data_IF_339302175473
#
_entry.id   IF_339302175473
#
_cell.length_a   1.000
_cell.length_b   1.000
_cell.length_c   1.000
_cell.angle_alpha   90.00
_cell.angle_beta   90.00
_cell.angle_gamma   90.00
#
_symmetry.space_group_name_H-M   'P 1'
#
loop_
_entity.id
_entity.type
_entity.pdbx_description
1 polymer ?
#
# COMPACT_ATOMS: atom_id res chain seq x y z
N UNK A 1 -13.14 -49.56 2.46
CA UNK A 1 -12.32 -49.64 1.82
C UNK A 1 -13.07 -49.73 0.34
N UNK A 2 -13.16 -48.96 -0.78
CA UNK A 2 -14.31 -48.15 -2.07
C UNK A 2 -14.15 -50.06 -2.34
N UNK A 3 -15.05 -50.31 -3.28
CA UNK A 3 -14.91 -51.52 -4.08
C UNK A 3 -16.17 -51.30 -5.33
N UNK A 4 -15.82 -52.02 -6.39
CA UNK A 4 -16.58 -52.01 -7.61
C UNK A 4 -17.92 -53.15 -7.17
N UNK A 5 -19.24 -53.17 -7.28
CA UNK A 5 -19.80 -53.90 -6.78
C UNK A 5 -20.61 -54.43 -8.09
N UNK A 6 -21.59 -54.08 -9.20
CA UNK A 6 -22.14 -54.46 -9.89
C UNK A 6 -22.06 -53.36 -11.24
N UNK A 7 -21.97 -53.43 -12.93
CA UNK A 7 -22.43 -52.71 -13.92
C UNK A 7 -22.91 -53.09 -14.52
N UNK A 8 -24.27 -52.24 -15.05
CA UNK A 8 -24.82 -52.73 -16.71
C UNK A 8 -24.36 -52.03 -17.54
N UNK A 9 -24.33 -52.49 -18.36
CA UNK A 9 -24.16 -51.94 -19.74
C UNK A 9 -25.36 -52.52 -20.99
N UNK A 10 -25.60 -50.98 -21.70
CA UNK A 10 -26.48 -50.89 -22.67
C UNK A 10 -25.94 -50.04 -23.92
N UNK A 11 -26.44 -50.01 -25.02
CA UNK A 11 -26.02 -49.54 -26.22
C UNK A 11 -24.40 -49.39 -26.53
N UNK A 12 -23.41 -49.85 -26.04
CA UNK A 12 -22.16 -49.60 -26.10
C UNK A 12 -21.25 -50.53 -26.79
N UNK A 13 -20.53 -50.18 -28.46
CA UNK A 13 -20.18 -50.95 -29.22
C UNK A 13 -20.49 -52.17 -29.43
N UNK A 14 -20.40 -53.65 -29.18
CA UNK A 14 -21.64 -54.93 -29.36
C UNK A 14 -22.48 -55.23 -28.63
N UNK A 15 -22.45 -54.53 -27.19
CA UNK A 15 -23.69 -54.58 -26.53
C UNK A 15 -24.68 -54.02 -27.18
N UNK A 16 -25.89 -54.70 -27.13
CA UNK A 16 -26.98 -54.22 -28.20
C UNK A 16 -28.02 -52.71 -27.49
N UNK A 17 -28.78 -51.88 -27.65
CA UNK A 17 -29.70 -51.17 -27.97
C UNK A 17 -31.08 -51.50 -26.79
N UNK A 18 -31.74 -52.06 -27.30
CA UNK A 18 -33.02 -52.80 -26.45
C UNK A 18 -32.77 -53.01 -25.39
N UNK A 19 -33.83 -52.59 -24.40
CA UNK A 19 -34.03 -52.80 -22.83
C UNK A 19 -33.71 -54.64 -22.47
N UNK A 20 -34.06 -55.34 -23.20
CA UNK A 20 -33.58 -56.83 -23.48
C UNK A 20 -32.31 -57.17 -23.65
N UNK A 21 -31.47 -56.32 -24.00
CA UNK A 21 -29.92 -56.34 -24.45
C UNK A 21 -29.13 -56.17 -23.39
N UNK A 22 -29.45 -55.38 -22.22
CA UNK A 22 -29.15 -55.35 -21.15
C UNK A 22 -28.02 -55.88 -20.43
N UNK A 23 -26.85 -56.09 -20.51
CA UNK A 23 -25.97 -56.84 -19.73
C UNK A 23 -25.47 -56.33 -18.32
N UNK A 24 -25.82 -57.36 -17.23
CA UNK A 24 -25.31 -56.74 -15.88
C UNK A 24 -24.29 -57.79 -15.37
N UNK A 25 -23.19 -57.17 -14.79
CA UNK A 25 -22.37 -58.12 -14.40
C UNK A 25 -21.77 -57.23 -12.90
N UNK A 26 -21.63 -58.88 -12.30
CA UNK A 26 -21.42 -58.35 -10.54
C UNK A 26 -19.14 -58.23 -10.38
N UNK A 27 -19.56 -58.01 -9.74
CA UNK A 27 -17.78 -57.95 -9.32
C UNK A 27 -17.65 -58.65 -8.42
N UNK A 28 -16.74 -59.46 -8.14
CA UNK A 28 -16.20 -60.44 -6.55
C UNK A 28 -15.11 -60.09 -6.39
N UNK A 29 -14.80 -60.05 -4.73
CA UNK A 29 -13.64 -60.16 -4.54
C UNK A 29 -12.99 -61.67 -3.92
N UNK A 30 -12.11 -61.85 -3.79
CA UNK A 30 -10.45 -60.84 -4.81
C UNK A 30 -10.42 -60.39 -5.77
N UNK A 31 -11.24 -61.79 -6.92
CA UNK A 31 -11.11 -61.78 -7.89
C UNK A 31 -12.14 -62.01 -8.94
N UNK A 32 -12.36 -61.62 -9.78
CA UNK A 32 -12.81 -61.78 -10.80
C UNK A 32 -12.71 -61.99 -12.13
N UNK A 33 -13.03 -63.38 -13.12
CA UNK A 33 -12.35 -63.76 -14.09
C UNK A 33 -13.57 -63.58 -14.99
N UNK A 34 -12.87 -62.79 -16.47
CA UNK A 34 -13.87 -62.40 -17.74
C UNK A 34 -13.10 -63.03 -18.90
N UNK A 35 -14.11 -64.44 -19.18
CA UNK A 35 -13.62 -65.31 -20.32
C UNK A 35 -14.63 -65.16 -21.53
N UNK A 36 -14.63 -65.78 -22.82
CA UNK A 36 -14.76 -65.46 -24.09
C UNK A 36 -14.13 -65.32 -25.07
N UNK A 37 -14.85 -65.53 -26.56
CA UNK A 37 -13.74 -65.52 -27.41
C UNK A 37 -13.48 -64.20 -27.49
N UNK A 38 -12.89 -64.05 -29.17
CA UNK A 38 -12.42 -62.80 -29.67
C UNK A 38 -13.48 -61.91 -29.95
N UNK A 39 -13.37 -60.57 -29.70
CA UNK A 39 -14.55 -60.07 -30.42
C UNK A 39 -15.65 -59.91 -29.65
N UNK A 40 -15.56 -60.63 -28.12
CA UNK A 40 -16.94 -60.66 -27.50
C UNK A 40 -17.27 -59.42 -26.02
N UNK A 41 -16.76 -58.81 -26.57
CA UNK A 41 -16.70 -57.35 -25.48
C UNK A 41 -15.99 -57.51 -24.54
N UNK A 42 -15.13 -57.85 -23.99
CA UNK A 42 -14.20 -58.38 -22.89
C UNK A 42 -13.50 -57.00 -22.41
N UNK A 43 -12.61 -56.40 -23.01
CA UNK A 43 -12.14 -55.26 -23.33
C UNK A 43 -12.89 -53.97 -23.85
N UNK A 44 -14.46 -54.10 -23.54
CA UNK A 44 -14.96 -53.22 -23.84
C UNK A 44 -16.01 -53.27 -22.43
N UNK A 45 -15.49 -54.40 -21.41
CA UNK A 45 -16.10 -54.44 -20.08
C UNK A 45 -15.28 -53.40 -19.83
N UNK A 46 -13.63 -53.44 -19.97
CA UNK A 46 -12.96 -52.40 -19.26
C UNK A 46 -13.27 -50.64 -19.12
N UNK A 47 -13.22 -50.88 -20.45
CA UNK A 47 -13.38 -49.86 -21.32
C UNK A 47 -14.62 -48.79 -20.51
N UNK A 48 -15.57 -49.46 -20.47
CA UNK A 48 -16.89 -48.96 -19.79
C UNK A 48 -16.68 -48.57 -18.13
N UNK A 49 -15.91 -49.33 -17.57
CA UNK A 49 -15.21 -49.34 -15.69
C UNK A 49 -14.42 -47.78 -16.07
N UNK A 50 -13.42 -47.69 -17.09
CA UNK A 50 -12.46 -46.39 -17.02
C UNK A 50 -13.75 -45.25 -17.48
N UNK A 51 -14.81 -45.21 -18.48
CA UNK A 51 -15.26 -44.43 -18.54
C UNK A 51 -16.53 -44.56 -17.52
N UNK A 52 -16.73 -45.03 -16.68
CA UNK A 52 -17.83 -45.01 -15.42
C UNK A 52 -17.02 -43.93 -14.22
N UNK A 53 -15.75 -44.58 -14.41
CA UNK A 53 -15.21 -44.07 -13.17
C UNK A 53 -14.52 -42.11 -13.43
N UNK A 54 -13.80 -42.40 -14.95
CA UNK A 54 -13.20 -40.95 -15.25
C UNK A 54 -13.78 -40.24 -15.77
N UNK A 55 -14.74 -40.39 -16.41
CA UNK A 55 -15.21 -39.56 -18.34
C UNK A 55 -14.70 -39.90 -19.43
N UNK A 56 -13.66 -40.56 -19.52
CA UNK A 56 -12.54 -40.66 -20.65
C UNK A 56 -12.98 -41.51 -21.76
N UNK A 57 -13.15 -41.66 -23.04
CA UNK A 57 -13.33 -42.15 -23.73
C UNK A 57 -12.14 -43.16 -24.37
N UNK A 58 -12.45 -44.54 -24.49
CA UNK A 58 -11.16 -45.31 -24.98
C UNK A 58 -9.93 -44.86 -26.31
N UNK A 59 -9.36 -45.20 -26.65
CA UNK A 59 -8.52 -44.16 -27.94
C UNK A 59 -9.29 -44.71 -28.76
N UNK A 60 -9.12 -44.31 -30.32
CA UNK A 60 -9.44 -44.45 -31.40
C UNK A 60 -11.17 -43.98 -31.44
N UNK A 61 -11.94 -43.54 -30.13
CA UNK A 61 -13.30 -43.97 -29.82
C UNK A 61 -14.01 -42.17 -30.93
N UNK A 62 -13.16 -41.17 -30.72
CA UNK A 62 -13.33 -40.05 -31.44
C UNK A 62 -14.67 -39.76 -32.54
N UNK A 63 -15.59 -39.63 -32.38
CA UNK A 63 -16.73 -39.75 -32.79
C UNK A 63 -17.97 -40.65 -33.13
N UNK A 64 -17.68 -41.34 -32.14
CA UNK A 64 -19.10 -41.79 -31.46
C UNK A 64 -18.66 -43.77 -31.91
N UNK A 65 -17.70 -43.77 -32.32
CA UNK A 65 -16.93 -45.10 -31.84
C UNK A 65 -17.92 -46.33 -31.14
N UNK A 66 -17.88 -45.35 -29.68
CA UNK A 66 -17.46 -45.92 -28.33
C UNK A 66 -19.29 -46.52 -28.04
N UNK A 67 -20.64 -45.91 -28.48
CA UNK A 67 -22.03 -46.17 -28.94
C UNK A 67 -21.78 -46.88 -29.56
N UNK A 68 -22.65 -47.99 -29.65
CA UNK A 68 -23.21 -48.80 -30.62
C UNK A 68 -23.45 -48.16 -31.95
N UNK A 69 -23.14 -48.97 -33.28
CA UNK A 69 -23.38 -48.05 -34.66
C UNK A 69 -24.83 -47.66 -35.07
N UNK A 70 -25.15 -46.33 -35.06
CA UNK A 70 -26.56 -46.17 -35.54
C UNK A 70 -26.71 -46.87 -37.00
N UNK A 71 -26.13 -47.38 -37.88
CA UNK A 71 -26.05 -48.27 -38.94
C UNK A 71 -26.50 -49.23 -38.87
N UNK A 72 -25.44 -50.17 -37.69
CA UNK A 72 -26.14 -51.64 -37.29
C UNK A 72 -27.31 -51.70 -36.52
N UNK A 73 -27.61 -50.51 -35.71
CA UNK A 73 -29.20 -50.79 -35.47
C UNK A 73 -30.34 -50.33 -36.09
N UNK A 74 -29.68 -50.04 -37.31
CA UNK A 74 -30.50 -48.99 -37.95
C UNK A 74 -31.75 -48.37 -37.41
N UNK A 75 -30.56 -47.13 -36.92
CA UNK A 75 -31.64 -45.86 -36.10
C UNK A 75 -31.26 -45.00 -36.38
N UNK A 76 -31.29 -43.98 -36.27
CA UNK A 76 -30.77 -42.45 -36.74
C UNK A 76 -29.82 -42.08 -35.58
N UNK A 77 -30.71 -42.35 -34.16
CA UNK A 77 -30.20 -41.99 -32.91
C UNK A 77 -29.84 -43.17 -31.82
N UNK A 78 -28.62 -43.21 -32.08
CA UNK A 78 -28.41 -44.15 -30.57
C UNK A 78 -28.23 -43.66 -29.25
N UNK A 79 -28.91 -44.07 -28.17
CA UNK A 79 -28.39 -44.17 -26.95
C UNK A 79 -27.83 -45.29 -26.54
N UNK A 80 -26.46 -44.89 -25.66
CA UNK A 80 -26.08 -45.85 -24.64
C UNK A 80 -25.78 -45.51 -23.07
N UNK A 81 -25.50 -46.21 -22.55
CA UNK A 81 -25.78 -46.04 -20.86
C UNK A 81 -25.16 -47.68 -20.24
N UNK A 82 -24.33 -46.74 -19.25
CA UNK A 82 -23.84 -47.43 -18.28
C UNK A 82 -23.72 -47.27 -16.95
N UNK A 83 -24.15 -47.91 -15.92
CA UNK A 83 -24.82 -47.61 -14.70
C UNK A 83 -23.75 -48.55 -14.34
N UNK A 84 -23.25 -48.00 -12.87
CA UNK A 84 -21.85 -48.37 -11.66
C UNK A 84 -22.26 -48.36 -10.33
N UNK A 85 -22.42 -49.60 -9.60
CA UNK A 85 -22.90 -49.72 -8.34
C UNK A 85 -21.79 -50.13 -7.89
N UNK A 86 -20.99 -49.26 -6.95
CA UNK A 86 -20.35 -49.40 -5.85
C UNK A 86 -19.84 -49.08 -4.96
N UNK A 87 -19.34 -49.74 -3.34
CA UNK A 87 -19.13 -48.90 -2.11
C UNK A 87 -18.02 -48.11 -2.09
N UNK A 88 -17.98 -46.55 -1.64
CA UNK A 88 -17.43 -45.65 -1.45
C UNK A 88 -16.15 -45.87 -0.39
N UNK A 89 -15.38 -44.92 -0.26
CA UNK A 89 -14.68 -44.91 1.16
C UNK A 89 -14.92 -44.85 2.42
N UNK A 90 -16.27 -44.41 2.59
CA UNK A 90 -16.42 -44.40 3.53
C UNK A 90 -18.05 -45.67 4.15
N UNK A 91 -17.64 -46.59 2.99
CA UNK A 91 -18.88 -47.85 3.14
C UNK A 91 -20.05 -47.79 2.64
N UNK A 92 -20.41 -46.56 2.00
CA UNK A 92 -21.75 -45.99 1.77
C UNK A 92 -21.83 -47.12 0.23
N UNK A 93 -23.18 -47.27 -0.07
CA UNK A 93 -23.22 -47.48 -1.58
C UNK A 93 -23.54 -46.24 -2.60
N UNK A 94 -23.17 -46.33 -3.69
CA UNK A 94 -23.20 -45.04 -4.59
C UNK A 94 -23.82 -45.82 -5.91
N UNK A 95 -24.65 -45.41 -6.74
CA UNK A 95 -24.95 -46.04 -8.23
C UNK A 95 -24.68 -44.61 -8.66
N UNK A 96 -23.76 -44.50 -9.92
CA UNK A 96 -23.86 -43.91 -11.03
C UNK A 96 -24.14 -44.01 -12.43
N UNK A 97 -25.02 -43.38 -13.36
CA UNK A 97 -25.77 -43.52 -14.21
C UNK A 97 -24.99 -42.58 -15.59
N UNK A 98 -24.20 -43.04 -15.77
CA UNK A 98 -23.56 -42.04 -17.30
C UNK A 98 -24.04 -42.41 -18.94
N UNK A 99 -25.04 -41.36 -19.19
CA UNK A 99 -25.97 -41.42 -20.76
C UNK A 99 -25.13 -41.19 -21.66
N UNK A 100 -24.91 -40.89 -22.74
CA UNK A 100 -24.57 -40.99 -24.10
C UNK A 100 -25.55 -40.96 -24.88
N UNK A 101 -24.97 -40.17 -26.38
CA UNK A 101 -25.94 -40.81 -27.47
C UNK A 101 -24.52 -40.20 -28.60
N UNK A 102 -25.34 -40.94 -29.82
CA UNK A 102 -24.60 -41.06 -30.92
C UNK A 102 -25.47 -41.29 -31.95
N UNK A 103 -25.23 -39.53 -33.01
CA UNK A 103 -26.30 -39.54 -34.13
C UNK A 103 -25.97 -39.20 -35.27
N UNK A 104 -26.63 -40.22 -36.61
CA UNK A 104 -26.04 -40.32 -37.38
C UNK A 104 -26.16 -38.96 -38.05
N UNK A 105 -25.13 -38.35 -38.58
CA UNK A 105 -25.56 -37.37 -39.97
C UNK A 105 -24.99 -37.51 -40.91
N UNK A 106 -25.39 -37.04 -42.08
CA UNK A 106 -25.50 -37.42 -43.58
C UNK A 106 -23.67 -37.80 -43.72
N UNK A 107 -22.50 -37.75 -43.61
CA UNK A 107 -21.36 -37.72 -43.68
C UNK A 107 -20.68 -38.26 -42.55
N UNK A 108 -21.23 -38.24 -40.94
CA UNK A 108 -20.54 -38.35 -39.55
C UNK A 108 -21.10 -38.77 -39.10
N UNK A 109 -20.26 -39.79 -37.73
CA UNK A 109 -21.04 -39.65 -36.43
C UNK A 109 -20.74 -38.42 -35.58
N UNK A 110 -22.41 -38.37 -34.81
CA UNK A 110 -21.50 -37.17 -33.70
C UNK A 110 -22.05 -37.61 -32.32
N UNK A 111 -20.77 -37.66 -31.52
CA UNK A 111 -21.16 -38.15 -30.61
C UNK A 111 -21.54 -37.03 -28.92
N UNK A 112 -22.52 -37.72 -28.21
CA UNK A 112 -22.66 -36.54 -27.19
C UNK A 112 -23.33 -36.90 -25.68
N UNK A 113 -22.02 -36.49 -24.55
CA UNK A 113 -22.70 -37.18 -23.46
C UNK A 113 -23.68 -36.38 -22.90
N UNK A 114 -24.79 -36.93 -22.71
CA UNK A 114 -26.28 -36.94 -21.77
C UNK A 114 -25.82 -36.37 -20.55
N UNK A 115 -27.02 -36.04 -20.15
CA UNK A 115 -27.62 -35.91 -18.58
C UNK A 115 -26.80 -37.44 -17.79
N UNK A 116 -25.95 -36.91 -16.62
CA UNK A 116 -25.51 -38.20 -15.49
C UNK A 116 -25.79 -37.68 -14.15
N UNK A 117 -25.92 -38.71 -13.60
CA UNK A 117 -26.71 -38.77 -12.46
C UNK A 117 -25.78 -40.19 -11.37
N UNK A 118 -26.04 -39.47 -10.25
CA UNK A 118 -25.66 -40.16 -9.14
C UNK A 118 -27.03 -40.19 -8.34
N UNK A 119 -26.88 -41.67 -7.65
CA UNK A 119 -27.71 -42.20 -6.41
C UNK A 119 -27.01 -42.72 -5.44
N UNK A 120 -27.51 -41.76 -4.02
CA UNK A 120 -27.11 -42.27 -2.83
C UNK A 120 -28.09 -42.27 -2.26
N UNK A 121 -27.87 -43.12 -0.78
CA UNK A 121 -28.74 -43.73 0.35
C UNK A 121 -28.46 -42.22 1.17
N UNK A 122 -29.36 -41.50 1.35
CA UNK A 122 -29.13 -40.05 2.71
C UNK A 122 -30.78 -40.57 3.37
N UNK A 123 -29.94 -40.63 4.81
CA UNK A 123 -30.99 -40.66 5.78
C UNK A 123 -32.30 -41.82 5.18
N UNK A 124 -31.58 -42.92 5.24
CA UNK A 124 -32.55 -44.06 4.46
C UNK A 124 -33.24 -44.23 3.35
N UNK A 125 -33.31 -43.20 2.65
CA UNK A 125 -33.77 -42.63 1.42
C UNK A 125 -33.05 -42.36 0.16
N UNK A 126 -33.15 -42.92 -0.99
CA UNK A 126 -32.75 -43.15 -2.18
C UNK A 126 -32.85 -41.13 -2.45
N UNK A 127 -31.58 -40.89 -3.08
CA UNK A 127 -31.37 -39.20 -3.17
C UNK A 127 -30.76 -39.11 -4.48
N UNK A 128 -31.53 -39.18 -5.99
CA UNK A 128 -30.71 -38.51 -7.03
C UNK A 128 -30.86 -37.30 -7.28
N UNK A 129 -29.29 -37.10 -7.51
CA UNK A 129 -28.99 -36.18 -8.06
C UNK A 129 -28.45 -35.96 -9.61
N UNK A 130 -28.88 -35.26 -10.54
CA UNK A 130 -28.46 -35.23 -12.11
C UNK A 130 -27.14 -34.26 -11.69
N UNK A 131 -26.22 -34.40 -12.54
CA UNK A 131 -24.14 -33.95 -12.30
C UNK A 131 -23.94 -33.04 -13.69
N UNK A 132 -23.54 -32.03 -13.60
CA UNK A 132 -22.59 -32.11 -14.97
C UNK A 132 -21.57 -33.00 -14.83
N UNK A 133 -21.24 -33.69 -16.11
CA UNK A 133 -19.88 -34.47 -16.75
C UNK A 133 -18.83 -34.23 -15.38
N UNK A 134 -18.39 -32.98 -15.55
CA UNK A 134 -17.22 -32.65 -14.71
C UNK A 134 -17.60 -32.56 -12.78
N UNK A 135 -18.46 -32.43 -12.63
CA UNK A 135 -18.63 -32.56 -11.36
C UNK A 135 -19.10 -34.07 -10.95
N UNK A 136 -19.53 -35.16 -11.14
CA UNK A 136 -19.70 -36.71 -11.35
C UNK A 136 -17.89 -37.12 -11.40
N UNK A 137 -17.24 -36.47 -12.25
CA UNK A 137 -15.75 -37.09 -12.23
C UNK A 137 -15.25 -36.62 -11.44
N UNK A 138 -15.09 -35.60 -10.46
CA UNK A 138 -14.83 -34.97 -9.06
C UNK A 138 -15.30 -35.89 -7.89
N UNK A 139 -16.58 -36.15 -8.15
CA UNK A 139 -17.24 -37.29 -6.96
C UNK A 139 -16.96 -38.30 -6.96
N UNK A 140 -16.49 -38.67 -8.27
CA UNK A 140 -16.02 -40.08 -8.12
C UNK A 140 -14.77 -40.63 -7.71
N UNK A 141 -13.67 -39.68 -8.09
CA UNK A 141 -12.44 -39.49 -7.25
C UNK A 141 -12.30 -39.11 -5.99
N UNK A 142 -13.23 -38.94 -5.50
CA UNK A 142 -13.55 -38.47 -4.20
C UNK A 142 -14.22 -39.78 -3.62
N UNK A 143 -15.09 -40.32 -3.95
CA UNK A 143 -15.79 -41.18 -3.82
C UNK A 143 -14.69 -42.31 -3.66
N UNK A 144 -14.42 -43.08 -4.56
CA UNK A 144 -13.40 -44.19 -4.67
C UNK A 144 -11.81 -43.81 -4.01
N UNK A 145 -11.53 -42.63 -4.06
CA UNK A 145 -10.60 -42.49 -2.82
C UNK A 145 -9.21 -42.41 -3.58
N UNK A 146 -9.21 -42.24 -5.13
CA UNK A 146 -8.24 -42.71 -6.26
C UNK A 146 -8.23 -41.61 -7.09
N UNK A 147 -7.14 -41.25 -7.77
CA UNK A 147 -6.86 -40.18 -8.19
C UNK A 147 -7.68 -40.31 -10.16
N UNK A 148 -7.69 -39.49 -10.89
CA UNK A 148 -7.61 -39.49 -12.10
C UNK A 148 -7.09 -40.03 -13.20
N UNK A 149 -5.30 -40.14 -12.76
CA UNK A 149 -4.38 -40.85 -13.30
C UNK A 149 -4.26 -41.83 -13.19
N UNK A 150 -4.26 -42.31 -11.53
CA UNK A 150 -4.00 -43.71 -11.23
C UNK A 150 -5.23 -44.56 -11.80
N UNK A 151 -6.53 -44.33 -12.05
CA UNK A 151 -7.87 -45.13 -12.45
C UNK A 151 -7.24 -44.94 -14.01
N UNK A 152 -7.04 -44.43 -14.61
CA UNK A 152 -7.05 -44.44 -16.11
C UNK A 152 -5.61 -44.81 -17.10
N UNK A 153 -4.47 -44.84 -15.74
CA UNK A 153 -3.36 -45.69 -16.63
C UNK A 153 -2.53 -46.88 -15.57
N UNK A 154 -3.16 -47.04 -14.52
CA UNK A 154 -3.14 -47.70 -13.44
C UNK A 154 -3.88 -49.05 -13.29
N UNK A 155 -5.47 -48.78 -12.72
CA UNK A 155 -6.46 -49.67 -12.54
C UNK A 155 -7.19 -49.85 -13.59
N UNK A 156 -7.68 -49.27 -14.78
CA UNK A 156 -8.89 -49.35 -15.67
C UNK A 156 -7.45 -49.11 -17.22
N UNK A 157 -6.29 -49.31 -17.02
CA UNK A 157 -5.46 -49.02 -17.83
C UNK A 157 -5.89 -50.05 -19.53
N UNK A 158 -6.04 -49.01 -20.69
CA UNK A 158 -6.41 -49.72 -22.07
C UNK A 158 -5.55 -50.61 -22.45
N UNK A 159 -5.87 -51.60 -23.19
CA UNK A 159 -5.03 -52.73 -23.56
C UNK A 159 -4.12 -52.35 -24.50
N UNK A 160 -4.75 -51.30 -25.86
CA UNK A 160 -3.01 -50.92 -26.69
C UNK A 160 -2.33 -49.71 -25.53
N UNK A 161 -2.72 -49.59 -24.52
CA UNK A 161 -2.43 -48.37 -23.28
C UNK A 161 -0.89 -49.06 -22.27
N UNK A 162 -1.30 -50.19 -22.44
CA UNK A 162 -0.82 -51.11 -21.26
C UNK A 162 0.96 -50.99 -21.33
N UNK A 163 1.16 -51.27 -22.19
CA UNK A 163 2.73 -51.09 -22.35
C UNK A 163 3.50 -49.85 -22.01
N UNK A 164 2.68 -48.84 -21.46
CA UNK A 164 3.18 -47.07 -21.39
C UNK A 164 4.09 -47.30 -20.46
N UNK A 165 4.81 -47.87 -19.72
CA UNK A 165 6.11 -48.20 -18.67
C UNK A 165 7.07 -48.24 -19.93
N UNK A 166 7.16 -49.22 -20.65
CA UNK A 166 8.46 -49.00 -22.18
C UNK A 166 8.29 -47.84 -22.80
N UNK A 167 7.34 -46.85 -22.64
CA UNK A 167 7.58 -45.88 -23.72
C UNK A 167 8.88 -44.84 -23.55
N UNK A 168 8.57 -44.32 -24.83
CA UNK A 168 10.38 -43.31 -24.50
C UNK A 168 10.13 -42.07 -23.54
N UNK A 169 11.02 -41.74 -22.76
CA UNK A 169 11.21 -41.41 -21.18
C UNK A 169 10.18 -39.73 -21.12
N UNK A 170 9.98 -38.77 -22.28
CA UNK A 170 8.96 -38.20 -21.93
C UNK A 170 7.74 -38.33 -21.69
N UNK A 171 7.50 -39.43 -22.72
CA UNK A 171 5.46 -39.85 -22.68
C UNK A 171 5.70 -40.78 -20.71
N UNK A 172 6.84 -41.30 -20.52
CA UNK A 172 6.59 -41.92 -19.39
C UNK A 172 7.08 -41.12 -18.41
N UNK A 173 7.58 -39.91 -18.46
CA UNK A 173 7.82 -39.17 -17.25
C UNK A 173 6.18 -38.01 -17.15
N UNK A 174 5.29 -38.01 -18.53
CA UNK A 174 4.60 -36.79 -18.27
C UNK A 174 3.47 -38.28 -17.65
N UNK A 175 3.43 -39.30 -17.70
CA UNK A 175 2.38 -40.32 -16.81
C UNK A 175 2.91 -40.16 -15.64
N UNK A 176 4.18 -40.66 -14.96
CA UNK A 176 4.58 -40.33 -13.75
C UNK A 176 3.78 -39.44 -13.05
N UNK A 177 4.36 -37.93 -13.53
CA UNK A 177 4.03 -36.73 -13.32
C UNK A 177 2.65 -36.51 -12.57
N UNK A 178 1.96 -36.87 -13.91
CA UNK A 178 0.34 -37.08 -13.59
C UNK A 178 0.04 -37.94 -11.98
N UNK A 179 0.54 -39.14 -12.19
CA UNK A 179 0.21 -40.10 -11.49
C UNK A 179 0.72 -39.79 -9.85
N UNK A 180 1.65 -38.81 -9.60
CA UNK A 180 2.72 -38.83 -8.56
C UNK A 180 1.74 -37.18 -7.52
N UNK A 181 0.74 -36.37 -9.06
CA UNK A 181 0.81 -35.09 -9.14
C UNK A 181 2.00 -34.41 -8.75
N UNK A 182 3.40 -34.31 -9.00
CA UNK A 182 4.02 -33.61 -9.18
C UNK A 182 4.60 -32.33 -9.81
N UNK A 183 3.62 -32.14 -10.53
CA UNK A 183 2.96 -30.84 -10.78
C UNK A 183 2.38 -29.64 -10.55
N UNK A 184 1.60 -30.35 -9.84
CA UNK A 184 0.70 -29.12 -8.81
C UNK A 184 1.71 -28.66 -7.57
N UNK A 185 2.51 -29.49 -6.93
CA UNK A 185 3.25 -29.13 -6.32
C UNK A 185 4.57 -28.14 -7.12
N UNK A 186 4.93 -28.15 -7.82
CA UNK A 186 5.72 -28.05 -8.78
C UNK A 186 5.24 -26.18 -8.96
N UNK A 187 4.40 -25.96 -9.52
CA UNK A 187 3.35 -24.69 -10.18
C UNK A 187 3.70 -23.99 -8.65
N UNK A 188 2.77 -24.78 -7.62
CA UNK A 188 2.72 -24.04 -6.26
C UNK A 188 3.67 -23.51 -5.75
N UNK A 189 4.86 -24.12 -6.00
CA UNK A 189 6.34 -23.48 -5.40
C UNK A 189 6.92 -22.15 -6.39
N UNK A 190 6.55 -22.24 -7.78
CA UNK A 190 7.15 -21.36 -8.96
C UNK A 190 6.05 -20.04 -8.03
N UNK A 191 4.80 -20.32 -7.70
CA UNK A 191 3.90 -19.22 -7.48
C UNK A 191 4.38 -18.38 -6.24
N UNK A 192 4.98 -19.20 -4.85
CA UNK A 192 5.44 -18.96 -3.93
C UNK A 192 6.73 -18.32 -4.43
N UNK A 193 8.14 -18.44 -5.02
CA UNK A 193 8.96 -17.99 -5.49
C UNK A 193 8.60 -16.43 -6.10
N UNK A 194 7.61 -16.54 -6.79
CA UNK A 194 7.24 -15.40 -7.89
C UNK A 194 6.90 -14.31 -6.93
N UNK A 195 5.54 -14.22 -5.73
CA UNK A 195 5.68 -13.50 -4.78
C UNK A 195 6.42 -12.89 -3.85
N UNK A 196 7.42 -13.96 -3.40
CA UNK A 196 8.53 -13.47 -2.79
C UNK A 196 9.35 -12.64 -3.13
N UNK A 197 9.73 -12.60 -4.75
CA UNK A 197 10.29 -11.91 -5.28
C UNK A 197 9.40 -10.51 -5.52
N UNK A 198 8.26 -10.56 -5.93
CA UNK A 198 7.37 -9.43 -5.50
C UNK A 198 8.03 -8.06 -4.38
N UNK A 199 7.41 -9.81 -3.32
CA UNK A 199 7.32 -8.49 -1.94
C UNK A 199 8.66 -8.03 -1.62
N UNK A 200 9.80 -8.74 -2.60
CA UNK A 200 11.24 -8.30 -1.79
C UNK A 200 11.25 -7.39 -2.84
N UNK A 201 10.60 -6.54 -3.98
CA UNK A 201 10.79 -5.58 -5.13
C UNK A 201 10.21 -4.39 -3.89
N UNK A 202 8.51 -4.83 -3.50
CA UNK A 202 7.76 -3.51 -2.94
C UNK A 202 8.55 -3.24 -1.54
N UNK A 203 8.78 -4.44 -1.00
CA UNK A 203 9.93 -3.55 0.40
C UNK A 203 11.03 -2.53 -0.24
N UNK A 204 12.04 -2.96 -1.01
CA UNK A 204 13.01 -2.23 -1.49
C UNK A 204 12.08 -0.71 -1.75
N UNK A 205 11.27 -0.43 -2.45
CA UNK A 205 10.41 0.55 -3.03
C UNK A 205 10.51 1.27 -1.69
N UNK A 206 8.83 0.58 -0.84
CA UNK A 206 9.39 1.33 0.72
C UNK A 206 10.26 1.94 1.81
N UNK A 207 11.20 0.95 1.81
CA UNK A 207 12.72 1.22 2.01
C UNK A 207 12.84 2.65 1.41
N UNK A 208 13.17 2.43 0.45
CA UNK A 208 13.39 4.09 -0.10
C UNK A 208 12.75 5.08 0.09
N UNK A 209 11.09 4.82 -0.07
CA UNK A 209 10.12 5.65 0.24
C UNK A 209 10.25 6.94 1.76
N UNK A 210 10.78 5.70 2.96
CA UNK A 210 10.75 5.82 3.80
C UNK A 210 11.95 6.38 4.08
N UNK A 211 13.25 6.27 3.65
CA UNK A 211 14.45 7.29 3.88
C UNK A 211 14.06 8.92 3.21
N UNK A 212 13.48 8.91 1.86
CA UNK A 212 12.59 10.13 1.28
C UNK A 212 11.90 10.62 2.50
N UNK A 213 10.74 10.22 3.02
CA UNK A 213 9.90 10.76 4.10
C UNK A 213 10.51 11.28 5.40
N UNK A 214 11.17 10.46 5.61
CA UNK A 214 12.19 11.25 7.14
C UNK A 214 13.27 12.52 7.12
N UNK A 215 13.47 11.85 5.45
CA UNK A 215 14.44 13.57 5.46
C UNK A 215 13.33 14.55 5.36
N UNK A 216 12.64 14.65 4.50
CA UNK A 216 11.70 15.36 4.28
C UNK A 216 11.09 16.01 5.74
N UNK A 217 10.48 15.34 6.76
CA UNK A 217 10.19 15.16 8.03
C UNK A 217 11.31 16.15 8.60
N UNK A 218 12.72 15.78 8.61
CA UNK A 218 14.10 16.28 9.59
C UNK A 218 13.70 17.98 8.90
N UNK A 219 13.98 17.80 7.47
CA UNK A 219 14.03 19.33 6.86
C UNK A 219 12.76 20.41 7.65
N UNK A 220 11.48 19.72 7.10
CA UNK A 220 10.08 20.37 7.75
C UNK A 220 10.42 20.79 9.57
N UNK A 221 11.16 20.07 9.98
CA UNK A 221 11.18 20.42 11.35
C UNK A 221 12.23 21.62 11.88
N UNK A 222 13.55 21.53 10.88
CA UNK A 222 14.53 22.53 10.99
C UNK A 222 13.78 24.41 10.56
N UNK A 223 13.20 23.93 9.21
CA UNK A 223 12.14 24.99 8.84
C UNK A 223 11.63 25.84 9.99
N UNK A 224 10.14 24.83 10.76
CA UNK A 224 9.37 25.15 12.10
C UNK A 224 10.41 26.09 13.20
N UNK A 225 11.79 25.25 13.09
CA UNK A 225 11.94 26.13 14.40
C UNK A 225 12.65 27.19 14.08
N UNK A 226 13.22 27.58 12.74
CA UNK A 226 13.77 28.76 11.92
C UNK A 226 12.85 29.93 12.16
N UNK A 227 10.99 29.11 11.84
CA UNK A 227 10.22 30.25 11.87
C UNK A 227 10.00 30.70 13.43
N UNK A 228 9.98 29.97 14.08
CA UNK A 228 9.82 30.32 15.81
C UNK A 228 10.51 31.09 15.83
N UNK A 229 12.13 30.78 15.80
CA UNK A 229 12.90 31.74 16.37
C UNK A 229 13.30 33.34 15.57
N UNK A 230 13.03 33.53 14.21
CA UNK A 230 12.55 34.64 13.48
C UNK A 230 11.23 35.54 14.38
N UNK A 231 10.43 34.54 14.78
CA UNK A 231 8.69 35.17 14.99
C UNK A 231 9.02 35.83 16.64
N UNK A 232 10.05 34.80 17.02
CA UNK A 232 10.51 35.67 18.43
C UNK A 232 11.02 37.09 18.15
N UNK A 233 12.40 36.79 17.55
CA UNK A 233 13.36 37.52 17.24
C UNK A 233 11.91 39.31 16.56
N UNK A 234 11.36 39.04 15.62
CA UNK A 234 10.07 39.64 15.62
C UNK A 234 9.78 40.64 16.35
N UNK A 235 8.85 40.04 17.37
CA UNK A 235 8.34 40.52 18.53
C UNK A 235 9.33 41.13 19.41
N UNK A 236 10.41 40.26 19.61
CA UNK A 236 11.13 41.68 20.48
C UNK A 236 11.76 42.90 19.68
N UNK A 237 12.16 42.91 18.86
CA UNK A 237 12.11 44.09 17.68
C UNK A 237 11.10 45.12 17.81
N UNK A 238 9.81 44.45 17.65
CA UNK A 238 8.60 45.28 17.64
C UNK A 238 8.20 46.14 19.01
N UNK A 239 8.86 45.13 20.10
CA UNK A 239 8.52 45.72 21.44
C UNK A 239 9.88 47.15 21.82
N UNK A 240 10.56 46.46 21.06
CA UNK A 240 12.05 47.88 21.13
C UNK A 240 11.19 49.14 20.42
N UNK A 241 11.07 48.69 19.20
CA UNK A 241 9.94 49.80 18.44
C UNK A 241 9.44 50.72 19.48
N UNK A 242 8.24 49.70 20.02
CA UNK A 242 7.12 50.40 20.56
C UNK A 242 7.70 51.02 21.91
N UNK A 243 9.03 50.65 22.09
CA UNK A 243 9.61 51.15 23.75
C UNK A 243 9.93 52.46 23.06
N UNK A 244 10.87 52.46 21.96
CA UNK A 244 11.84 53.86 20.91
C UNK A 244 10.33 55.16 21.10
N UNK A 245 9.64 54.85 20.61
CA UNK A 245 8.37 55.18 19.73
C UNK A 245 7.90 55.95 21.59
N UNK A 246 7.48 55.49 22.56
CA UNK A 246 7.35 55.54 23.24
C UNK A 246 8.06 56.59 24.58
N UNK A 247 9.05 56.90 24.11
CA UNK A 247 10.30 57.66 24.50
C UNK A 247 10.48 58.99 23.57
N UNK A 248 9.30 59.16 22.00
CA UNK A 248 9.84 60.48 21.55
C UNK A 248 9.15 61.27 21.72
N UNK A 249 7.42 60.98 22.22
CA UNK A 249 6.72 62.02 22.39
C UNK A 249 7.18 63.14 23.97
N UNK A 250 7.79 62.14 25.11
CA UNK A 250 8.59 63.08 26.30
C UNK A 250 9.54 64.15 25.72
N UNK A 251 10.43 63.58 24.85
CA UNK A 251 11.53 64.12 24.26
C UNK A 251 11.14 65.21 23.73
N UNK A 252 9.90 65.29 22.69
CA UNK A 252 9.38 66.28 21.93
C UNK A 252 8.64 67.47 22.93
N UNK A 253 8.12 67.16 23.53
CA UNK A 253 7.54 67.79 24.69
C UNK A 253 8.95 68.73 25.64
N UNK A 254 10.03 67.95 25.96
CA UNK A 254 11.43 68.42 26.27
C UNK A 254 11.41 69.76 25.48
N UNK A 255 11.62 69.27 24.15
CA UNK A 255 12.08 70.02 23.73
C UNK A 255 11.55 71.42 23.42
N UNK A 256 9.59 71.32 23.15
CA UNK A 256 9.02 72.86 23.51
C UNK A 256 9.47 73.56 24.53
N UNK A 257 9.45 72.80 25.80
CA UNK A 257 9.47 73.37 27.00
C UNK A 257 11.18 74.24 26.59
N UNK A 258 11.81 73.67 26.22
CA UNK A 258 13.33 74.34 26.29
C UNK A 258 13.36 75.57 25.22
N UNK A 259 12.75 75.26 24.24
CA UNK A 259 12.37 76.73 22.91
C UNK A 259 11.09 77.67 24.07
N UNK A 260 10.31 76.58 24.26
CA UNK A 260 9.79 78.19 24.68
C UNK A 260 10.27 78.87 26.09
N UNK A 261 11.46 78.10 26.76
CA UNK A 261 12.36 79.18 27.49
C UNK A 261 12.99 79.98 27.04
N UNK A 262 14.01 79.77 25.89
CA UNK A 262 14.55 80.29 25.00
C UNK A 262 14.31 81.38 24.72
N UNK A 263 13.17 81.46 24.10
CA UNK A 263 11.95 82.55 23.93
C UNK A 263 11.97 83.43 24.69
N UNK A 264 11.83 83.16 25.78
CA UNK A 264 11.60 84.02 26.76
C UNK A 264 12.57 84.71 27.57
N UNK A 265 14.39 83.79 27.10
CA UNK A 265 15.40 84.86 27.26
C UNK A 265 15.78 85.40 26.21
N UNK A 266 15.38 85.25 24.97
CA UNK A 266 15.41 86.37 23.49
C UNK A 266 14.79 87.81 24.22
N UNK A 267 13.78 87.05 24.99
CA UNK A 267 12.75 88.75 24.75
C UNK A 267 13.42 89.37 26.08
N UNK A 268 14.26 89.15 27.38
CA UNK A 268 14.70 89.69 28.59
C UNK A 268 16.29 90.26 27.87
N UNK A 269 16.65 89.40 26.73
CA UNK A 269 17.91 90.14 26.03
C UNK A 269 17.53 91.57 25.36
N UNK A 270 16.96 91.24 24.77
CA UNK A 270 16.11 92.68 23.86
C UNK A 270 16.12 93.67 25.40
N UNK A 271 14.64 93.49 26.22
CA UNK A 271 14.35 94.02 27.05
C UNK A 271 15.68 94.89 27.96
N UNK A 272 17.00 94.09 28.25
CA UNK A 272 18.32 94.28 28.79
C UNK A 272 18.61 95.39 27.42
N UNK A 273 18.84 95.32 26.33
CA UNK A 273 19.33 95.95 25.24
C UNK A 273 18.66 97.29 25.40
N UNK A 274 17.29 96.99 25.42
CA UNK A 274 16.80 98.04 25.31
C UNK A 274 16.95 99.14 26.55
N UNK A 275 16.77 99.06 27.36
CA UNK A 275 17.08 99.42 28.66
C UNK A 275 18.70 100.24 28.73
N UNK A 276 19.80 99.21 28.47
CA UNK A 276 21.32 99.63 28.42
C UNK A 276 20.98 100.82 26.93
N UNK A 277 20.43 100.84 26.68
CA UNK A 277 20.23 102.05 25.23
C UNK A 277 19.58 103.26 26.24
N UNK A 278 18.25 103.18 26.19
CA UNK A 278 18.04 104.39 27.38
C UNK A 278 18.71 104.54 28.64
N UNK A 279 19.44 104.01 29.40
CA UNK A 279 20.86 104.08 29.95
C UNK A 279 22.06 105.13 29.12
N UNK A 280 22.41 104.37 28.00
CA UNK A 280 23.36 105.47 27.56
C UNK A 280 22.88 106.73 27.42
N UNK A 281 21.08 106.70 26.43
CA UNK A 281 20.70 108.25 26.71
C UNK A 281 20.58 109.20 27.63
N UNK A 282 20.01 109.01 28.78
CA UNK A 282 20.03 109.22 29.74
C UNK A 282 21.51 109.78 30.32
N UNK A 283 22.39 109.17 30.16
CA UNK A 283 24.26 109.24 30.91
C UNK A 283 24.11 110.37 30.10
N UNK A 284 24.30 110.38 28.83
CA UNK A 284 24.32 111.86 27.09
C UNK A 284 23.68 113.07 27.49
N UNK A 285 22.37 112.53 27.73
CA UNK A 285 21.58 113.86 28.22
C UNK A 285 22.34 114.58 29.46
N UNK A 286 22.15 113.88 30.59
CA UNK A 286 23.21 114.16 32.08
C UNK A 286 24.30 114.58 31.54
N UNK A 287 25.09 114.22 30.84
CA UNK A 287 26.56 114.81 30.67
C UNK A 287 26.36 116.05 30.02
N UNK A 288 25.54 116.25 29.23
CA UNK A 288 24.83 117.76 28.15
C UNK A 288 24.37 118.50 29.29
N UNK A 289 23.51 118.22 30.12
CA UNK A 289 23.19 119.15 31.17
C UNK A 289 24.60 119.96 32.28
N UNK A 290 25.09 118.38 32.55
CA UNK A 290 26.54 119.18 33.42
C UNK A 290 27.39 120.15 32.76
N UNK A 291 27.21 119.83 31.57
CA UNK A 291 28.45 120.65 30.44
C UNK A 291 27.74 122.18 30.18
N UNK A 292 26.41 122.04 30.56
CA UNK A 292 25.77 123.56 30.44
C UNK A 292 25.59 124.27 31.63
N UNK A 293 25.89 123.46 32.55
CA UNK A 293 25.97 124.11 34.15
C UNK A 293 27.25 125.17 34.66
N UNK A 294 28.40 125.05 34.48
CA UNK A 294 29.79 124.77 34.82
C UNK A 294 30.61 125.72 34.28
N UNK A 295 30.91 127.05 34.19
CA UNK A 295 32.00 128.27 34.21
C UNK A 295 31.89 129.90 34.78
N UNK A 296 33.07 130.62 35.20
CA UNK A 296 33.73 129.96 36.08
C UNK A 296 34.22 130.54 37.21
N UNK A 297 35.20 130.11 38.51
CA UNK A 297 35.77 131.17 38.97
C UNK A 297 36.41 130.25 40.34
N UNK A 298 37.72 130.61 40.94
CA UNK A 298 38.66 130.05 41.04
C UNK A 298 39.43 129.60 42.36
N UNK A 299 40.79 129.13 42.60
CA UNK A 299 41.60 129.05 44.08
C UNK A 299 41.38 128.03 44.90
N UNK A 300 42.10 127.34 44.47
CA UNK A 300 43.53 126.52 45.19
C UNK A 300 43.46 125.40 46.14
N UNK A 301 44.25 125.11 46.65
CA UNK A 301 44.46 123.32 47.13
C UNK A 301 44.96 122.93 48.86
N UNK A 302 44.47 121.99 49.12
CA UNK A 302 44.95 121.14 49.94
C UNK A 302 45.55 119.56 49.97
N UNK A 303 46.60 119.41 50.14
CA UNK A 303 47.14 117.90 50.20
C UNK A 303 46.62 116.72 51.89
N UNK A 304 46.89 115.85 51.40
CA UNK A 304 47.47 114.42 51.77
C UNK A 304 46.71 114.26 53.26
N UNK A 305 46.43 112.56 53.27
CA UNK A 305 46.76 111.48 54.27
C UNK A 305 46.37 110.82 54.15
N UNK A 306 46.92 109.34 54.09
CA UNK A 306 46.56 107.73 54.47
C UNK A 306 46.06 107.22 53.35
N UNK A 307 46.44 105.99 52.70
CA UNK A 307 47.16 104.85 52.91
C UNK A 307 46.76 103.54 54.02
N UNK A 308 46.00 102.67 52.73
CA UNK A 308 46.27 101.30 53.80
C UNK A 308 46.02 100.20 52.57
N UNK A 309 47.49 99.38 52.42
CA UNK A 309 47.14 98.06 51.43
C UNK A 309 46.91 97.11 51.66
N UNK A 310 46.19 96.31 51.37
CA UNK A 310 46.61 94.53 51.23
C UNK A 310 46.42 94.09 50.00
N UNK A 311 47.65 93.59 49.67
CA UNK A 311 47.79 92.32 48.46
C UNK A 311 47.39 91.11 48.80
N UNK A 312 47.48 90.49 47.67
CA UNK A 312 48.30 89.13 47.52
C UNK A 312 47.75 87.84 46.27
N UNK A 313 48.17 88.28 45.45
CA UNK A 313 49.28 87.63 44.53
C UNK A 313 48.21 85.85 44.44
N UNK A 314 48.37 85.91 42.83
CA UNK A 314 49.00 85.05 42.04
C UNK A 314 48.96 83.39 42.92
N UNK A 315 48.95 82.17 41.79
CA UNK A 315 49.63 81.46 40.71
C UNK A 315 49.28 80.52 40.52
N UNK A 316 49.29 79.99 38.94
CA UNK A 316 49.42 78.81 38.79
C UNK A 316 48.86 77.30 38.76
N UNK A 317 48.89 76.32 37.79
CA UNK A 317 49.54 74.92 37.29
C UNK A 317 48.76 73.81 38.17
N UNK A 318 47.60 73.03 37.55
CA UNK A 318 48.54 72.22 36.47
C UNK A 318 49.50 70.87 37.32
N UNK A 319 48.82 69.70 36.74
CA UNK A 319 49.52 68.30 36.81
C UNK A 319 49.09 67.45 38.19
N UNK A 320 48.04 66.25 37.82
CA UNK A 320 48.73 64.83 37.12
C UNK A 320 49.00 64.18 38.22
N UNK A 321 48.50 63.35 38.96
CA UNK A 321 48.59 61.60 38.78
C UNK A 321 47.79 60.69 39.53
N UNK A 322 47.54 60.07 38.76
CA UNK A 322 47.37 58.41 38.78
C UNK A 322 47.67 57.83 40.39
N UNK A 323 46.84 56.73 40.80
CA UNK A 323 47.29 55.27 40.71
C UNK A 323 46.24 54.58 42.00
N UNK A 324 46.09 53.65 42.32
CA UNK A 324 45.72 52.12 43.04
C UNK A 324 44.06 52.58 43.58
N UNK A 325 43.25 50.82 43.70
CA UNK A 325 43.77 49.83 44.05
C UNK A 325 42.95 48.83 43.41
N UNK A 326 43.46 47.89 42.64
CA UNK A 326 42.92 46.43 43.11
C UNK A 326 42.81 45.27 44.54
N UNK A 327 41.88 45.11 44.78
CA UNK A 327 41.91 44.02 45.32
C UNK A 327 41.53 42.84 45.05
N UNK A 328 42.03 41.48 44.65
CA UNK A 328 41.94 39.90 44.64
C UNK A 328 41.74 39.29 45.37
N UNK A 329 40.73 38.54 45.01
CA UNK A 329 40.82 36.90 45.84
C UNK A 329 39.83 35.79 44.85
N UNK A 330 40.77 34.74 44.29
CA UNK A 330 39.71 33.58 44.01
C UNK A 330 38.91 33.12 43.34
#
# INVERSE_FOLDING_TARGET
MSKIDKMSILGVRSFGIEDKDKQVIAFFSPLTVLVGPNGAGKTTIIECLKYATSGELPPGSKGGAFVHDPRDAHETDVRAQIKLLFTDVNGEKVSIQRSMSCTQKAKNNTFKSLEQVITRMKDGERVSLSSKCGELDREMISSLGVSKPVLNNVIFCHQEESNWPLSEGKALKDKFDSIFAATKYIKALETMRQLRLKQSVTVKECQVELRYLKENKEKAQQIRETVAKKEAQLMASKDSIQHIDGQIEPLENRLIEIDTKLGKVLRLDNDIRLLESRKKQMEQDNKETIKQFIQPKAIFPLTAIYRLEISVASTDQVTENISNHFVTEK
#
